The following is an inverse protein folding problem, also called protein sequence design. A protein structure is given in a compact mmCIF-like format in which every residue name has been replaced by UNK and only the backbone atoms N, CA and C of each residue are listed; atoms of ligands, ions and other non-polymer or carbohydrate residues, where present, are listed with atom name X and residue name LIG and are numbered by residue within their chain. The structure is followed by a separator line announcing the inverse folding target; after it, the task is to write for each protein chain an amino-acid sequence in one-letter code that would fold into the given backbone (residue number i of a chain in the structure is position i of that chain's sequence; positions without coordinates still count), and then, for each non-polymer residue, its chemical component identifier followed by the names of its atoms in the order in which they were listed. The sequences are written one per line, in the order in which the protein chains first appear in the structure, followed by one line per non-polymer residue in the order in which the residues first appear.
data_IF_067125050630
#
_entry.id   IF_067125050630
#
_cell.length_a   1.000
_cell.length_b   1.000
_cell.length_c   1.000
_cell.angle_alpha   90.00
_cell.angle_beta   90.00
_cell.angle_gamma   90.00
#
_symmetry.space_group_name_H-M   'P 1'
#
loop_
_entity.id
_entity.type
_entity.pdbx_description
1 polymer ?
#
# COMPACT_ATOMS: atom_id res chain seq x y z
N UNK A 1 -0.78 -14.90 -18.82
CA UNK A 1 -1.79 -15.00 -17.54
C UNK A 1 -1.38 -13.58 -16.54
N UNK A 2 -1.45 -12.30 -16.54
CA UNK A 2 -1.05 -11.39 -15.45
C UNK A 2 -1.74 -10.93 -14.64
N UNK A 3 -0.45 -11.16 -13.52
CA UNK A 3 -1.16 -10.94 -12.00
C UNK A 3 -0.41 -9.79 -11.40
N UNK A 4 -1.20 -9.03 -10.69
CA UNK A 4 -0.99 -8.50 -9.51
C UNK A 4 -0.62 -8.82 -8.34
N UNK A 5 1.23 -8.75 -8.17
CA UNK A 5 1.25 -8.62 -6.57
C UNK A 5 1.43 -7.17 -5.53
N UNK A 6 1.30 -6.54 -4.43
CA UNK A 6 1.17 -5.34 -3.82
C UNK A 6 1.58 -5.59 -2.89
N UNK A 7 2.55 -5.44 -1.97
CA UNK A 7 3.07 -5.25 -0.68
C UNK A 7 1.94 -4.73 0.04
N UNK A 8 1.29 -3.76 0.28
CA UNK A 8 -0.23 -3.27 0.67
C UNK A 8 -1.61 -3.07 -0.22
N UNK A 9 -2.71 -3.26 0.27
CA UNK A 9 -3.76 -3.23 -0.27
C UNK A 9 -4.57 -2.16 0.77
N UNK A 10 -4.72 -0.97 0.34
CA UNK A 10 -5.06 0.61 1.18
C UNK A 10 -6.45 0.61 0.98
N UNK A 11 -6.92 -0.16 0.44
CA UNK A 11 -8.80 -0.14 -0.34
C UNK A 11 -8.74 1.46 -1.14
N UNK A 12 -9.97 2.00 -0.99
CA UNK A 12 -10.52 2.99 -1.97
C UNK A 12 -10.26 2.91 -3.22
N UNK A 13 -10.44 2.07 -3.72
CA UNK A 13 -10.50 1.32 -5.13
C UNK A 13 -11.73 2.16 -5.85
N UNK A 14 -11.25 2.80 -7.35
CA UNK A 14 -11.66 3.65 -7.91
C UNK A 14 -12.08 2.58 -9.45
N UNK A 15 -11.70 1.87 -9.67
CA UNK A 15 -11.66 0.83 -10.95
C UNK A 15 -11.70 -0.29 -10.56
N UNK A 16 -12.06 -1.63 -10.74
CA UNK A 16 -12.38 -2.68 -10.75
C UNK A 16 -11.32 -3.42 -11.01
N UNK A 17 -10.24 -3.47 -9.85
CA UNK A 17 -9.17 -4.07 -9.82
C UNK A 17 -8.09 -4.15 -8.72
N UNK A 18 -8.05 -5.98 -8.21
CA UNK A 18 -7.93 -6.22 -7.60
C UNK A 18 -6.89 -6.88 -7.57
N UNK A 19 -5.19 -6.53 -6.54
CA UNK A 19 -4.26 -7.67 -6.69
C UNK A 19 -4.36 -9.08 -6.27
N UNK A 20 -3.74 -9.96 -7.03
CA UNK A 20 -4.00 -11.85 -6.67
C UNK A 20 -3.25 -11.95 -5.56
N UNK A 21 -2.00 -11.23 -5.35
CA UNK A 21 -1.41 -11.54 -4.06
C UNK A 21 -1.53 -9.82 -3.52
N UNK A 22 -1.60 -10.40 -1.89
CA UNK A 22 -1.56 -9.04 -0.75
C UNK A 22 -0.80 -9.19 0.06
N UNK A 23 0.13 -8.30 0.15
CA UNK A 23 0.82 -8.37 1.13
C UNK A 23 0.71 -8.45 2.93
N UNK A 24 0.13 -7.26 3.13
CA UNK A 24 -1.07 -6.91 3.92
C UNK A 24 -2.36 -5.99 3.97
N UNK A 25 -3.39 -6.07 4.21
CA UNK A 25 -4.72 -5.90 3.99
C UNK A 25 -4.57 -4.45 5.38
N UNK A 26 -4.71 -3.38 4.90
CA UNK A 26 -4.37 -1.41 5.99
C UNK A 26 -5.76 -1.00 5.53
N UNK A 27 -7.01 -1.26 5.92
CA UNK A 27 -7.90 -0.11 5.92
C UNK A 27 -7.28 1.02 6.66
N UNK A 28 -7.66 2.27 5.54
CA UNK A 28 -7.21 3.87 5.69
C UNK A 28 -8.76 4.58 5.66
N UNK A 29 -8.52 5.23 6.06
CA UNK A 29 -9.24 7.05 5.85
C UNK A 29 -8.84 7.11 4.14
N UNK A 30 -9.54 8.28 3.67
CA UNK A 30 -9.57 9.05 2.22
C UNK A 30 -8.15 10.38 2.77
N UNK A 31 -8.07 10.49 3.99
CA UNK A 31 -6.69 11.70 4.73
C UNK A 31 -5.65 10.97 4.82
N UNK A 32 -5.72 9.70 5.14
CA UNK A 32 -4.53 9.19 5.71
C UNK A 32 -3.89 8.58 4.05
N UNK A 33 -2.07 8.32 4.46
CA UNK A 33 -1.29 8.04 3.54
C UNK A 33 -0.80 7.27 3.87
N UNK A 34 -0.11 6.21 2.55
CA UNK A 34 0.69 4.75 3.26
C UNK A 34 2.17 5.33 2.52
N UNK A 35 3.09 5.07 3.31
CA UNK A 35 4.47 4.97 2.28
C UNK A 35 4.72 4.23 2.75
N UNK A 36 5.61 3.40 1.87
CA UNK A 36 6.61 2.29 2.21
C UNK A 36 7.69 2.68 1.75
N UNK A 37 8.72 2.27 2.94
CA UNK A 37 10.32 2.45 2.92
C UNK A 37 10.99 1.05 2.68
N UNK A 38 11.86 0.75 1.40
CA UNK A 38 12.68 -0.35 1.31
C UNK A 38 14.43 0.31 1.61
N UNK A 39 15.03 -1.03 2.17
CA UNK A 39 16.88 -0.70 2.23
C UNK A 39 17.42 -0.23 1.41
N UNK A 40 17.07 -0.44 0.13
CA UNK A 40 17.91 -0.05 -1.43
C UNK A 40 17.65 1.68 -1.23
N UNK A 41 16.50 1.90 -1.33
CA UNK A 41 16.24 3.66 -1.54
C UNK A 41 15.95 4.21 -0.29
N UNK A 42 15.74 4.27 0.90
CA UNK A 42 15.52 4.85 1.92
C UNK A 42 16.78 4.62 3.21
N UNK A 43 17.08 3.26 3.05
CA UNK A 43 18.11 2.49 4.61
C UNK A 43 17.40 2.28 5.31
N UNK A 44 16.61 2.20 5.31
CA UNK A 44 15.61 0.87 6.73
C UNK A 44 13.75 -0.01 5.84
N UNK A 45 13.87 -0.75 6.15
CA UNK A 45 12.49 -1.73 6.09
C UNK A 45 11.48 -1.15 6.69
N UNK A 46 10.49 -0.22 6.35
CA UNK A 46 9.14 0.10 7.02
C UNK A 46 7.93 0.36 6.39
N UNK A 47 7.05 0.61 6.74
CA UNK A 47 5.30 0.39 6.14
C UNK A 47 4.87 1.42 6.99
N UNK A 48 4.53 2.92 6.75
CA UNK A 48 4.27 3.88 8.08
C UNK A 48 2.73 4.41 7.23
N UNK A 49 1.60 4.85 8.24
CA UNK A 49 0.53 5.20 7.60
C UNK A 49 0.51 6.38 8.57
N UNK A 50 0.07 7.82 8.42
CA UNK A 50 -0.08 9.18 8.52
C UNK A 50 -1.19 9.69 8.04
N UNK A 51 -1.78 10.91 8.29
CA UNK A 51 -2.81 11.73 7.79
C UNK A 51 -2.20 13.56 7.38
N UNK A 52 -2.38 13.45 6.17
CA UNK A 52 -2.16 14.75 5.84
C UNK A 52 -3.09 15.89 6.59
N UNK A 53 -1.97 16.88 6.90
CA UNK A 53 -3.09 18.44 7.16
C UNK A 53 -3.63 19.12 6.13
#
# INVERSE_FOLDING_TARGET
MIQLAVLVDRGHRELPIRADYVGKNIPTSRKEVISVKLEEFDGEDLVNIFENH
#
